data_IF_630547409430
#
_entry.id   IF_630547409430
#
_cell.length_a   1.000
_cell.length_b   1.000
_cell.length_c   1.000
_cell.angle_alpha   90.00
_cell.angle_beta   90.00
_cell.angle_gamma   90.00
#
_symmetry.space_group_name_H-M   'P 1'
#
loop_
_entity.id
_entity.type
_entity.pdbx_description
1 polymer ?
#
# COMPACT_ATOMS: atom_id res chain seq x y z
N UNK A 1 13.76 -61.32 40.89
CA UNK A 1 14.37 -60.58 39.72
C UNK A 1 13.53 -60.15 38.48
N UNK A 2 12.91 -61.30 38.16
CA UNK A 2 11.54 -60.48 37.09
C UNK A 2 10.62 -59.15 36.84
N UNK A 3 10.62 -58.93 38.63
CA UNK A 3 10.16 -57.30 38.42
C UNK A 3 11.21 -56.16 38.50
N UNK A 4 12.78 -56.26 38.63
CA UNK A 4 13.40 -55.72 37.98
C UNK A 4 13.60 -55.16 36.81
N UNK A 5 13.41 -56.46 36.34
CA UNK A 5 13.63 -56.59 34.56
C UNK A 5 12.34 -55.32 33.82
N UNK A 6 11.20 -55.95 34.47
CA UNK A 6 9.79 -54.83 34.19
C UNK A 6 10.23 -53.74 34.38
N UNK A 7 10.46 -53.28 35.40
CA UNK A 7 10.59 -52.05 35.84
C UNK A 7 11.88 -51.19 34.74
N UNK A 8 12.75 -52.00 34.45
CA UNK A 8 13.57 -51.53 33.88
C UNK A 8 13.42 -51.35 31.88
N UNK A 9 12.72 -52.38 31.62
CA UNK A 9 11.80 -52.13 30.28
C UNK A 9 10.93 -50.99 30.56
N UNK A 10 10.25 -50.73 31.17
CA UNK A 10 8.76 -49.96 31.61
C UNK A 10 9.88 -47.87 31.07
N UNK A 11 10.42 -47.99 31.81
CA UNK A 11 11.56 -46.96 32.14
C UNK A 11 12.55 -46.71 30.11
N UNK A 12 12.68 -48.14 29.52
CA UNK A 12 13.40 -47.74 28.77
C UNK A 12 12.82 -48.15 27.49
N UNK A 13 11.09 -48.13 27.41
CA UNK A 13 9.82 -47.70 26.67
C UNK A 13 9.50 -45.96 27.22
N UNK A 14 9.43 -45.38 27.99
CA UNK A 14 9.33 -44.28 28.61
C UNK A 14 10.31 -43.38 27.75
N UNK A 15 11.74 -43.69 27.98
CA UNK A 15 12.98 -42.68 27.36
C UNK A 15 12.83 -42.92 25.40
N UNK A 16 11.78 -44.10 25.05
CA UNK A 16 12.20 -44.03 24.06
C UNK A 16 11.16 -43.28 23.38
N UNK A 17 9.30 -43.09 24.12
CA UNK A 17 8.27 -42.59 23.68
C UNK A 17 8.73 -40.72 24.07
N UNK A 18 9.90 -40.39 24.97
CA UNK A 18 9.79 -39.06 25.29
C UNK A 18 10.94 -38.59 24.12
N UNK A 19 11.72 -39.40 23.15
CA UNK A 19 12.58 -39.37 22.48
C UNK A 19 11.69 -39.06 21.08
N UNK A 20 11.12 -40.00 20.74
CA UNK A 20 10.09 -39.68 19.72
C UNK A 20 9.10 -38.15 19.78
N UNK A 21 8.70 -37.53 20.83
CA UNK A 21 7.37 -37.09 21.32
C UNK A 21 8.41 -35.96 20.96
N UNK A 22 9.95 -35.77 21.75
CA UNK A 22 11.06 -34.26 21.17
C UNK A 22 11.14 -34.42 19.54
N UNK A 23 11.52 -35.76 18.79
CA UNK A 23 11.61 -35.53 17.68
C UNK A 23 10.78 -34.77 16.78
N UNK A 24 9.48 -35.43 17.15
CA UNK A 24 8.65 -34.38 16.74
C UNK A 24 8.56 -32.97 16.76
N UNK A 25 8.14 -32.92 17.97
CA UNK A 25 8.38 -31.18 17.73
C UNK A 25 9.42 -30.53 17.55
N UNK A 26 11.14 -31.21 17.35
CA UNK A 26 11.52 -30.22 16.75
C UNK A 26 11.47 -30.70 15.33
N UNK A 27 11.07 -31.61 14.63
CA UNK A 27 10.73 -31.65 13.16
C UNK A 27 9.54 -30.41 13.02
N UNK A 28 8.68 -29.94 13.86
CA UNK A 28 7.73 -29.35 13.43
C UNK A 28 8.10 -27.95 13.91
N UNK A 29 9.35 -27.14 14.15
CA UNK A 29 9.61 -26.13 13.79
C UNK A 29 9.99 -25.78 11.89
N UNK A 30 8.58 -25.37 12.14
CA UNK A 30 8.00 -24.65 10.92
C UNK A 30 9.21 -23.72 10.70
N UNK A 31 10.14 -23.54 9.73
CA UNK A 31 10.77 -22.91 9.05
C UNK A 31 9.98 -21.80 8.72
N UNK A 32 9.39 -20.79 9.67
CA UNK A 32 9.40 -19.39 9.66
C UNK A 32 10.42 -18.84 8.66
N UNK A 33 10.54 -18.72 7.63
CA UNK A 33 10.94 -17.97 6.80
C UNK A 33 10.26 -16.54 6.90
N UNK A 34 10.75 -16.56 8.17
CA UNK A 34 10.75 -14.28 8.37
C UNK A 34 11.72 -14.22 6.84
N UNK A 35 11.34 -14.04 6.00
CA UNK A 35 11.35 -13.46 5.00
C UNK A 35 10.42 -12.28 5.09
N UNK A 36 11.09 -11.09 5.62
CA UNK A 36 10.22 -9.87 5.67
C UNK A 36 9.92 -9.49 4.44
N UNK A 37 8.42 -9.68 4.24
CA UNK A 37 8.16 -9.62 2.85
C UNK A 37 7.99 -7.87 2.58
N UNK A 38 8.05 -7.86 1.12
CA UNK A 38 8.45 -5.97 0.84
C UNK A 38 6.84 -5.16 0.93
N UNK A 39 6.79 -4.71 1.95
CA UNK A 39 5.27 -3.99 2.61
C UNK A 39 5.43 -2.47 1.24
N UNK A 40 3.93 -2.67 0.54
CA UNK A 40 3.55 -1.70 -0.27
C UNK A 40 2.08 -1.50 -0.03
N UNK A 41 2.05 0.13 -0.04
CA UNK A 41 0.91 0.75 0.34
C UNK A 41 0.47 1.35 -0.67
N UNK A 42 -0.74 1.34 -0.55
CA UNK A 42 -1.49 2.56 -1.78
C UNK A 42 -2.37 3.26 -0.96
N UNK A 43 -2.55 4.30 -0.94
CA UNK A 43 -3.59 5.19 -0.31
C UNK A 43 -5.19 5.16 -0.48
N UNK A 44 -5.57 5.10 -2.36
CA UNK A 44 -6.57 5.10 -2.44
C UNK A 44 -6.86 3.33 -3.41
N UNK A 45 -8.01 3.10 -3.97
CA UNK A 45 -8.00 1.99 -4.60
C UNK A 45 -8.10 1.77 -5.85
N UNK A 46 -7.41 2.85 -6.59
CA UNK A 46 -7.15 3.04 -8.20
C UNK A 46 -5.26 2.82 -7.96
N UNK A 47 -4.59 3.00 -6.99
CA UNK A 47 -3.22 2.95 -7.31
C UNK A 47 -3.18 1.69 -6.48
N UNK A 48 -4.12 0.90 -5.72
CA UNK A 48 -4.15 -0.58 -4.92
C UNK A 48 -4.54 -1.22 -5.80
N UNK A 49 -5.71 -1.27 -6.82
CA UNK A 49 -6.20 -2.38 -8.40
C UNK A 49 -4.69 -2.35 -9.44
N UNK A 50 -4.15 -1.03 -9.36
CA UNK A 50 -3.00 -1.10 -10.47
C UNK A 50 -1.63 -1.80 -10.03
N UNK A 51 -1.39 -1.70 -9.04
CA UNK A 51 -0.29 -2.25 -7.95
C UNK A 51 -1.05 -3.68 -7.38
N UNK A 52 -1.91 -4.16 -7.74
CA UNK A 52 -2.83 -5.31 -7.41
C UNK A 52 -2.47 -6.43 -8.73
N UNK A 53 -2.62 -5.38 -9.61
CA UNK A 53 -2.54 -6.08 -10.55
C UNK A 53 -1.05 -6.31 -11.26
N UNK A 54 0.04 -5.61 -10.91
CA UNK A 54 1.16 -6.01 -11.49
C UNK A 54 1.53 -7.15 -10.48
N UNK A 55 1.81 -7.01 -9.12
CA UNK A 55 1.94 -8.01 -8.13
C UNK A 55 1.47 -9.19 -8.49
N UNK A 56 0.52 -9.23 -8.86
CA UNK A 56 -0.54 -10.80 -8.60
C UNK A 56 -0.25 -11.74 -8.18
N UNK A 57 0.22 -13.39 -8.14
CA UNK A 57 -0.04 -13.75 -6.74
C UNK A 57 1.67 -13.85 -6.76
N UNK A 58 2.62 -12.55 -6.36
CA UNK A 58 3.33 -12.82 -5.65
C UNK A 58 3.70 -12.61 -3.95
N UNK A 59 3.77 -14.22 -3.48
CA UNK A 59 3.53 -14.24 -1.87
C UNK A 59 4.81 -13.34 -0.92
N UNK A 60 5.79 -12.79 -2.04
CA UNK A 60 6.91 -11.82 -0.56
C UNK A 60 6.36 -10.56 -1.05
N UNK A 61 5.35 -10.17 -1.49
CA UNK A 61 5.10 -8.66 -1.36
C UNK A 61 3.50 -8.31 -0.56
N UNK A 62 3.39 -7.43 0.14
CA UNK A 62 2.36 -7.71 1.04
C UNK A 62 1.81 -6.25 0.46
N UNK A 63 0.82 -6.42 0.14
CA UNK A 63 -0.39 -4.70 -0.31
C UNK A 63 -0.91 -4.61 0.43
N UNK A 64 -0.69 -3.39 1.33
CA UNK A 64 -2.20 -3.02 1.71
C UNK A 64 -2.87 -1.82 1.12
N UNK A 65 -4.03 -1.72 1.13
CA UNK A 65 -4.70 -0.63 0.37
C UNK A 65 -5.51 0.31 2.04
N UNK A 66 -4.78 1.39 2.11
CA UNK A 66 -4.59 1.98 3.31
C UNK A 66 -6.51 2.81 3.43
N UNK A 67 -6.98 3.13 2.64
CA UNK A 67 -8.25 3.71 3.21
C UNK A 67 -9.16 2.94 3.31
N UNK A 68 -9.25 1.40 2.90
CA UNK A 68 -9.78 0.24 2.73
C UNK A 68 -11.43 0.38 2.23
N UNK A 69 -11.77 -0.68 2.12
CA UNK A 69 -13.34 -0.49 1.88
C UNK A 69 -14.48 0.74 2.12
N UNK A 70 -15.56 1.17 1.55
CA UNK A 70 -16.41 2.21 2.08
C UNK A 70 -15.77 3.39 3.04
N UNK A 71 -14.47 3.72 2.80
CA UNK A 71 -14.23 5.17 3.26
C UNK A 71 -14.13 6.15 1.65
N UNK A 72 -14.69 7.14 2.48
CA UNK A 72 -14.52 8.25 1.59
C UNK A 72 -13.41 9.01 1.42
N UNK A 73 -12.71 9.30 0.44
CA UNK A 73 -11.23 9.87 0.18
C UNK A 73 -10.97 11.27 0.19
N UNK A 74 -12.54 11.67 0.32
CA UNK A 74 -12.29 13.66 0.83
C UNK A 74 -12.46 14.10 2.34
N UNK A 75 -12.92 12.74 2.77
CA UNK A 75 -13.11 12.83 4.28
C UNK A 75 -12.29 12.14 5.14
N UNK A 76 -11.24 11.55 4.16
CA UNK A 76 -9.83 10.84 5.39
C UNK A 76 -8.86 11.39 5.72
N UNK A 77 -8.82 11.33 7.40
CA UNK A 77 -7.79 11.07 8.17
C UNK A 77 -7.32 10.12 8.56
N UNK A 78 -5.87 10.41 7.92
CA UNK A 78 -5.12 9.16 8.25
C UNK A 78 -4.51 8.80 10.23
N UNK A 79 -5.08 7.81 10.50
CA UNK A 79 -4.78 7.39 12.10
C UNK A 79 -3.14 7.43 12.29
N UNK A 80 -2.81 7.42 13.53
CA UNK A 80 -1.40 6.77 14.11
C UNK A 80 -0.82 5.82 13.35
N UNK A 81 -2.02 4.71 13.18
CA UNK A 81 -1.80 3.02 12.54
C UNK A 81 -1.38 3.38 11.24
N UNK A 82 -2.03 4.36 10.43
CA UNK A 82 -1.69 4.17 9.40
C UNK A 82 -0.28 4.87 8.67
N UNK A 83 -0.28 5.94 9.76
CA UNK A 83 1.11 6.24 9.45
C UNK A 83 2.13 5.47 10.12
N UNK A 84 2.00 4.52 11.08
CA UNK A 84 2.98 3.26 11.22
C UNK A 84 3.05 2.47 9.63
N UNK A 85 2.21 1.89 9.23
CA UNK A 85 1.86 1.37 8.17
C UNK A 85 2.46 2.36 7.06
N UNK A 86 2.49 3.21 6.69
CA UNK A 86 2.85 3.91 5.61
C UNK A 86 4.87 4.06 5.64
N UNK A 87 5.23 4.09 7.26
CA UNK A 87 6.41 4.29 7.52
C UNK A 87 7.49 3.10 7.37
N UNK A 88 6.58 1.85 7.75
CA UNK A 88 6.96 0.57 7.54
C UNK A 88 7.13 0.13 6.24
N UNK A 89 6.09 0.68 5.24
CA UNK A 89 6.51 0.40 3.60
C UNK A 89 7.73 0.42 3.09
N UNK A 90 7.97 -0.42 1.99
CA UNK A 90 9.49 0.08 1.25
C UNK A 90 8.90 0.89 0.23
N UNK A 91 7.12 0.94 -0.26
CA UNK A 91 6.61 1.65 -1.02
C UNK A 91 5.27 2.72 -0.55
N UNK A 92 4.58 3.18 -0.76
CA UNK A 92 3.99 4.43 -0.62
C UNK A 92 3.29 4.97 -1.91
N UNK A 93 2.09 4.83 -2.43
CA UNK A 93 1.95 5.30 -3.42
C UNK A 93 0.61 6.08 -3.34
N UNK A 94 0.22 7.16 -3.29
CA UNK A 94 -0.45 8.26 -3.17
C UNK A 94 -1.63 8.89 -4.52
N UNK A 95 -2.11 9.70 -4.72
CA UNK A 95 -2.61 9.97 -6.35
C UNK A 95 -2.18 11.66 -5.96
N UNK A 96 -2.56 12.37 -5.08
CA UNK A 96 -2.10 13.87 -4.93
C UNK A 96 -3.35 14.68 -4.89
N UNK A 97 -2.88 16.14 -4.94
CA UNK A 97 -3.82 17.08 -4.70
C UNK A 97 -5.00 17.21 -3.84
N UNK A 98 -5.96 17.86 -3.69
CA UNK A 98 -7.16 17.89 -2.81
C UNK A 98 -7.58 17.23 -1.84
N UNK A 99 -8.03 15.96 -2.51
CA UNK A 99 -8.79 14.85 -1.78
C UNK A 99 -7.40 14.21 -0.69
N UNK A 100 -6.34 14.48 -1.13
CA UNK A 100 -5.01 13.70 -0.37
C UNK A 100 -4.49 14.47 0.20
N UNK A 101 -5.11 15.85 0.37
CA UNK A 101 -3.90 17.12 1.42
C UNK A 101 -3.12 16.55 2.67
N UNK A 102 -3.86 15.59 3.77
CA UNK A 102 -2.98 14.87 4.55
C UNK A 102 -1.58 14.72 3.75
N UNK A 103 -1.29 13.71 2.92
CA UNK A 103 -0.22 12.80 2.18
C UNK A 103 1.02 14.07 2.53
N UNK A 104 1.04 15.22 2.12
CA UNK A 104 2.00 16.39 2.65
C UNK A 104 2.83 16.23 4.06
N UNK A 105 1.44 15.83 5.10
CA UNK A 105 1.82 16.70 6.43
C UNK A 105 2.20 15.19 7.00
N UNK A 106 1.92 13.93 6.78
CA UNK A 106 2.49 12.51 6.58
C UNK A 106 4.15 12.71 5.62
N UNK A 107 4.02 12.93 4.83
CA UNK A 107 5.34 12.52 4.26
C UNK A 107 6.61 13.66 5.04
N UNK A 108 5.57 14.70 5.75
CA UNK A 108 6.82 15.97 6.66
C UNK A 108 7.10 15.11 7.38
N UNK A 109 6.67 13.41 8.01
CA UNK A 109 7.24 12.91 9.29
C UNK A 109 7.96 12.17 8.98
N UNK A 110 7.86 11.31 7.55
CA UNK A 110 8.39 10.26 7.84
C UNK A 110 10.02 10.47 7.88
N UNK A 111 10.67 9.20 8.30
CA UNK A 111 11.97 8.92 8.00
C UNK A 111 12.44 9.07 6.87
N UNK A 112 13.51 10.16 6.82
CA UNK A 112 14.20 10.19 5.46
C UNK A 112 14.87 8.69 5.04
N UNK A 113 14.56 7.91 3.60
CA UNK A 113 15.33 7.18 2.84
C UNK A 113 14.67 5.60 3.07
N UNK A 114 13.62 5.66 4.09
CA UNK A 114 13.48 4.40 4.06
C UNK A 114 12.16 3.72 3.44
N UNK A 115 11.22 4.78 2.56
CA UNK A 115 9.82 4.64 2.48
C UNK A 115 9.93 5.47 0.81
N UNK A 116 10.19 4.67 -0.24
CA UNK A 116 10.04 4.98 -1.65
C UNK A 116 8.51 5.80 -1.55
N UNK A 117 8.60 7.15 -2.01
CA UNK A 117 7.40 7.78 -2.16
C UNK A 117 6.67 8.25 -3.60
N UNK A 118 5.77 7.63 -4.20
CA UNK A 118 5.09 8.22 -5.27
C UNK A 118 3.60 8.58 -5.45
N UNK A 119 3.83 10.26 -6.11
CA UNK A 119 2.51 10.47 -6.49
C UNK A 119 2.50 9.89 -7.88
N UNK A 120 1.52 9.41 -8.31
CA UNK A 120 1.58 9.35 -9.83
C UNK A 120 0.73 9.94 -10.76
N UNK A 121 -0.03 11.25 -10.01
CA UNK A 121 -0.56 12.28 -10.64
C UNK A 121 0.55 13.17 -11.89
N UNK A 122 2.19 12.86 -10.76
CA UNK A 122 3.24 13.40 -11.45
C UNK A 122 3.89 12.29 -12.99
N UNK A 123 2.82 11.20 -13.44
CA UNK A 123 3.51 10.94 -14.05
C UNK A 123 2.22 11.32 -15.69
N UNK A 124 1.38 11.45 -15.02
CA UNK A 124 0.20 11.99 -16.32
C UNK A 124 -0.04 13.75 -16.45
N UNK A 125 -0.74 13.83 -17.64
CA UNK A 125 -0.51 15.61 -17.95
C UNK A 125 -1.83 15.42 -16.90
N UNK A 126 -1.81 16.57 -16.32
CA UNK A 126 -2.95 17.37 -15.58
C UNK A 126 -3.94 18.22 -15.99
N UNK A 127 -5.00 17.57 -15.90
CA UNK A 127 -5.93 18.75 -16.41
C UNK A 127 -6.35 19.46 -15.66
N UNK A 128 -6.75 21.17 -16.02
CA UNK A 128 -7.16 21.42 -15.05
C UNK A 128 -8.74 21.40 -14.55
N UNK A 129 -9.94 21.21 -13.37
CA UNK A 129 -10.81 21.34 -13.27
C UNK A 129 -11.26 22.06 -13.67
N UNK A 130 -12.79 21.69 -14.85
CA UNK A 130 -13.23 22.38 -16.02
C UNK A 130 -14.98 22.33 -14.63
N UNK A 131 -14.72 23.75 -13.88
CA UNK A 131 -16.29 23.94 -13.52
C UNK A 131 -17.35 23.44 -14.41
N UNK A 132 -17.97 22.57 -14.09
CA UNK A 132 -19.22 22.01 -15.24
C UNK A 132 -20.36 23.15 -15.09
N UNK A 133 -21.02 24.03 -15.78
CA UNK A 133 -22.44 24.70 -15.53
C UNK A 133 -22.96 23.54 -15.23
N UNK A 134 -23.99 23.65 -14.32
CA UNK A 134 -24.79 22.97 -13.67
C UNK A 134 -24.00 22.28 -12.40
N UNK A 135 -23.54 22.11 -11.96
CA UNK A 135 -23.40 21.48 -10.29
C UNK A 135 -23.77 22.82 -9.71
N UNK A 136 -25.07 21.96 -8.28
CA UNK A 136 -25.45 22.78 -8.17
C UNK A 136 -24.78 23.24 -7.07
N UNK A 137 -24.49 25.06 -6.72
CA UNK A 137 -23.91 25.98 -6.39
C UNK A 137 -24.57 25.64 -4.32
N UNK A 138 -23.29 24.96 -3.56
CA UNK A 138 -23.91 24.98 -2.25
C UNK A 138 -23.75 26.55 -1.97
N UNK A 139 -24.87 26.92 -1.82
CA UNK A 139 -25.33 28.38 -1.50
C UNK A 139 -24.19 28.42 -0.13
N UNK A 140 -23.15 29.39 0.51
CA UNK A 140 -22.71 29.52 1.40
C UNK A 140 -23.15 30.99 1.94
N UNK A 141 -24.56 31.42 2.77
CA UNK A 141 -24.66 32.10 3.39
C UNK A 141 -23.30 33.03 3.71
N UNK A 142 -23.10 34.44 2.93
CA UNK A 142 -22.76 35.76 3.65
C UNK A 142 -22.93 36.07 4.66
N UNK A 143 -21.67 35.98 5.60
CA UNK A 143 -21.73 37.14 7.32
C UNK A 143 -20.80 37.76 6.38
N UNK A 144 -20.95 39.09 5.79
CA UNK A 144 -20.00 40.37 6.08
C UNK A 144 -19.28 40.77 7.22
N UNK A 145 -18.48 40.19 6.45
CA UNK A 145 -16.66 41.43 7.43
C UNK A 145 -15.63 41.58 6.63
N UNK A 146 -15.98 43.09 6.31
CA UNK A 146 -14.45 43.60 5.46
C UNK A 146 -13.31 43.82 6.57
N UNK A 147 -12.56 43.56 6.01
CA UNK A 147 -11.12 44.24 6.09
C UNK A 147 -9.90 43.82 5.72
N UNK A 148 -9.81 44.73 4.89
CA UNK A 148 -8.10 45.01 3.79
C UNK A 148 -6.95 43.80 3.19
N UNK A 149 -7.03 43.62 2.45
CA UNK A 149 -5.89 43.41 1.55
C UNK A 149 -4.80 42.06 1.89
N UNK A 150 -5.45 41.14 1.58
CA UNK A 150 -3.82 40.26 1.52
C UNK A 150 -3.87 39.71 -0.51
N UNK A 151 -2.88 39.72 -0.52
CA UNK A 151 -2.42 39.54 -2.29
C UNK A 151 -2.82 37.93 -2.24
N UNK A 152 -3.95 38.05 -2.69
CA UNK A 152 -3.99 36.63 -3.29
C UNK A 152 -3.02 36.11 -4.21
N UNK A 153 -1.85 35.41 -3.66
CA UNK A 153 -1.57 34.30 -4.92
C UNK A 153 -2.51 33.26 -5.42
N UNK A 154 -2.39 33.51 -6.51
CA UNK A 154 -3.42 32.22 -7.35
C UNK A 154 -2.43 31.09 -7.12
N UNK A 155 -3.47 30.60 -6.76
CA UNK A 155 -3.47 28.82 -6.25
C UNK A 155 -3.40 28.57 -7.38
N UNK A 156 -2.57 27.68 -8.18
CA UNK A 156 -2.81 27.07 -9.54
C UNK A 156 -3.92 26.42 -9.71
N UNK A 157 -4.59 26.57 -10.53
CA UNK A 157 -5.94 25.78 -10.21
C UNK A 157 -6.11 24.26 -10.42
N UNK A 158 -6.56 23.86 -9.16
CA UNK A 158 -6.99 22.29 -8.86
C UNK A 158 -7.11 21.45 -10.13
N UNK A 159 -6.63 20.71 -10.07
CA UNK A 159 -6.64 19.87 -11.04
C UNK A 159 -7.51 18.87 -11.07
N UNK A 160 -8.17 17.92 -11.87
CA UNK A 160 -9.15 16.77 -11.73
C UNK A 160 -8.46 15.50 -11.53
N UNK A 161 -8.17 15.36 -10.14
CA UNK A 161 -8.20 14.14 -8.81
C UNK A 161 -8.44 13.11 -9.83
N UNK A 162 -9.53 12.68 -9.96
CA UNK A 162 -10.03 11.54 -10.96
C UNK A 162 -8.94 11.19 -12.45
N UNK A 163 -7.83 11.73 -11.89
CA UNK A 163 -7.05 11.53 -13.47
C UNK A 163 -6.89 9.91 -13.65
N UNK A 164 -7.17 8.58 -12.83
CA UNK A 164 -7.30 7.30 -13.23
C UNK A 164 -8.39 7.00 -14.02
N UNK A 165 -9.42 7.77 -14.16
CA UNK A 165 -10.61 7.44 -14.97
C UNK A 165 -10.44 7.55 -16.68
N UNK A 166 -8.98 8.41 -16.98
CA UNK A 166 -8.93 8.06 -18.39
C UNK A 166 -8.04 6.93 -18.74
N UNK A 167 -8.35 6.22 -19.73
CA UNK A 167 -7.98 5.10 -20.06
C UNK A 167 -6.22 5.26 -20.23
N UNK A 168 -5.97 6.73 -20.89
CA UNK A 168 -4.55 7.12 -21.51
C UNK A 168 -3.39 7.09 -20.15
N UNK A 169 -4.21 7.76 -19.15
CA UNK A 169 -3.57 8.02 -18.04
C UNK A 169 -3.41 7.01 -17.31
N UNK A 170 -4.03 5.85 -17.07
CA UNK A 170 -4.26 4.49 -16.37
C UNK A 170 -2.93 4.08 -16.85
N UNK A 171 -2.94 4.36 -18.14
CA UNK A 171 -1.51 3.14 -18.61
C UNK A 171 -0.55 4.02 -18.49
N UNK A 172 -0.10 5.43 -18.08
CA UNK A 172 1.01 5.84 -17.91
C UNK A 172 1.33 5.51 -16.40
N UNK A 173 0.03 5.34 -15.74
CA UNK A 173 0.23 5.29 -13.95
C UNK A 173 0.77 3.72 -13.95
N UNK A 174 -0.05 2.73 -14.78
CA UNK A 174 0.58 0.54 -14.05
C UNK A 174 2.05 1.00 -15.24
N UNK A 175 2.54 1.78 -16.01
CA UNK A 175 3.70 1.37 -16.24
C UNK A 175 4.84 2.23 -15.31
N UNK A 176 4.06 3.31 -14.97
CA UNK A 176 5.27 3.87 -13.78
C UNK A 176 5.51 3.11 -12.62
N UNK A 177 4.30 2.33 -12.54
CA UNK A 177 4.14 2.00 -11.00
C UNK A 177 5.02 0.68 -11.33
N UNK A 178 4.64 -0.09 -12.56
CA UNK A 178 5.55 -1.31 -13.01
C UNK A 178 7.28 -0.96 -13.14
N UNK A 179 7.68 0.10 -12.96
CA UNK A 179 8.95 -0.07 -13.28
C UNK A 179 9.74 0.36 -11.72
N UNK A 180 8.83 0.98 -11.16
CA UNK A 180 8.82 1.29 -9.28
C UNK A 180 8.75 -0.17 -8.77
N UNK A 181 8.48 -1.44 -8.93
CA UNK A 181 8.31 -2.62 -8.60
C UNK A 181 9.60 -3.58 -8.83
N UNK A 182 9.67 -3.24 -10.39
CA UNK A 182 10.68 -3.83 -10.58
C UNK A 182 12.31 -3.25 -10.03
N UNK A 183 12.33 -2.03 -10.03
CA UNK A 183 13.37 -1.84 -8.75
C UNK A 183 13.54 -1.59 -7.40
N UNK A 184 12.93 -2.28 -7.22
CA UNK A 184 11.96 -2.56 -5.65
C UNK A 184 12.75 -4.19 -5.44
N UNK A 185 11.92 -4.55 -6.28
CA UNK A 185 12.16 -5.99 -6.23
C UNK A 185 12.46 -7.01 -7.69
N UNK A 186 13.86 -6.64 -8.38
CA UNK A 186 14.26 -7.38 -9.20
C UNK A 186 14.04 -8.55 -9.82
N UNK A 187 14.14 -9.53 -9.00
CA UNK A 187 14.22 -10.94 -9.08
C UNK A 187 12.44 -11.06 -10.13
N UNK A 188 11.57 -10.54 -9.70
CA UNK A 188 10.64 -10.54 -10.30
C UNK A 188 10.21 -9.52 -11.15
N UNK A 189 11.16 -8.91 -11.77
CA UNK A 189 10.88 -7.82 -12.82
C UNK A 189 9.90 -8.16 -13.60
N UNK A 190 10.59 -9.46 -14.52
CA UNK A 190 9.87 -10.00 -15.95
C UNK A 190 8.23 -10.23 -15.09
N UNK A 191 7.34 -10.77 -14.72
CA UNK A 191 6.15 -11.00 -14.03
C UNK A 191 5.72 -9.69 -13.73
N UNK A 192 6.22 -8.85 -13.13
CA UNK A 192 5.45 -7.69 -12.93
C UNK A 192 5.16 -6.87 -14.91
N UNK A 193 6.41 -6.86 -15.66
CA UNK A 193 5.86 -6.43 -16.97
C UNK A 193 5.04 -7.33 -17.36
N UNK A 194 4.81 -8.72 -17.04
CA UNK A 194 4.06 -9.05 -17.96
C UNK A 194 2.54 -9.17 -17.09
N UNK A 195 2.82 -9.25 -16.27
CA UNK A 195 1.42 -8.59 -15.38
C UNK A 195 0.83 -7.10 -15.79
N UNK A 196 1.69 -6.37 -16.02
CA UNK A 196 0.69 -4.66 -16.47
C UNK A 196 0.94 -5.06 -18.34
N UNK A 197 1.12 -5.27 -18.71
CA UNK A 197 1.03 -5.93 -20.19
C UNK A 197 -0.54 -6.21 -20.43
N UNK A 198 -0.28 -7.54 -19.58
CA UNK A 198 -1.85 -8.18 -19.27
C UNK A 198 -3.15 -7.41 -19.14
N UNK A 199 -2.58 -6.79 -17.80
CA UNK A 199 -3.91 -5.44 -17.33
C UNK A 199 -4.00 -4.21 -18.26
N UNK A 200 -3.09 -3.99 -18.87
CA UNK A 200 -3.38 -2.98 -19.99
C UNK A 200 -3.67 -2.94 -21.44
N UNK A 201 -3.86 -4.09 -21.07
CA UNK A 201 -4.73 -5.07 -22.75
C UNK A 201 -6.23 -5.34 -22.21
N UNK A 202 -6.64 -4.97 -21.60
CA UNK A 202 -7.97 -5.56 -20.81
C UNK A 202 -8.87 -3.93 -21.54
#
# INVERSE_FOLDING_TARGET
MKFKKIMLLVILVAIILTGVIIGIVASKKTKTTNTDKIKVTASNFASYDFLRAIIGNNDNVELTFLLGPGKDAHSYEPTAQDLITIQNSVLFVYVGGEMEKWADKVLDSLETGKTEIICIADFVDKMEEKEVDGAEEHEHEDEEHHEEGEEHEHEEGAFDEHIWTSPENAIKMVNALEKEMEKIDSKNSNTYKENANKYIAQ
#
